data_IF_800760580247
#
_entry.id   IF_800760580247
#
_cell.length_a   1.000
_cell.length_b   1.000
_cell.length_c   1.000
_cell.angle_alpha   90.00
_cell.angle_beta   90.00
_cell.angle_gamma   90.00
#
_symmetry.space_group_name_H-M   'P 1'
#
loop_
_entity.id
_entity.type
_entity.pdbx_description
1 polymer ?
#
# COMPACT_ATOMS: atom_id res chain seq x y z
N UNK A 1 -13.42 -9.63 -21.65
CA UNK A 1 -14.68 -10.05 -22.55
C UNK A 1 -15.15 -9.00 -23.06
N UNK A 2 -15.88 -8.40 -24.04
CA UNK A 2 -16.27 -7.57 -24.85
C UNK A 2 -17.89 -7.81 -24.98
N UNK A 3 -19.05 -7.45 -24.18
CA UNK A 3 -20.73 -7.26 -24.51
C UNK A 3 -20.44 -6.10 -24.45
N UNK A 4 -21.29 -5.58 -26.15
CA UNK A 4 -21.62 -4.60 -26.37
C UNK A 4 -23.28 -4.45 -25.96
N UNK A 5 -23.40 -3.49 -25.51
CA UNK A 5 -24.72 -2.84 -24.67
C UNK A 5 -24.91 -1.95 -25.49
N UNK A 6 -25.73 -1.39 -26.46
CA UNK A 6 -26.32 -0.12 -27.17
C UNK A 6 -27.34 0.70 -26.36
N UNK A 7 -26.33 2.25 -26.65
CA UNK A 7 -27.83 3.59 -26.44
C UNK A 7 -27.98 3.34 -24.91
N UNK A 8 -27.59 4.92 -24.22
CA UNK A 8 -28.53 6.01 -23.82
C UNK A 8 -28.29 6.36 -22.52
N UNK A 9 -26.86 6.76 -21.97
CA UNK A 9 -26.64 7.69 -21.37
C UNK A 9 -25.20 8.15 -20.97
N UNK A 10 -25.03 9.68 -20.99
CA UNK A 10 -23.45 10.13 -21.37
C UNK A 10 -22.55 9.45 -20.45
N UNK A 11 -21.41 9.51 -20.95
CA UNK A 11 -19.92 9.66 -20.50
C UNK A 11 -19.39 8.71 -19.00
N UNK A 12 -19.99 7.35 -19.40
CA UNK A 12 -18.86 6.36 -19.06
C UNK A 12 -18.10 5.67 -19.49
N UNK A 13 -17.11 6.37 -19.98
CA UNK A 13 -15.99 6.00 -21.41
C UNK A 13 -15.24 4.57 -20.35
N UNK A 14 -15.52 3.35 -21.81
CA UNK A 14 -15.37 1.58 -21.19
C UNK A 14 -14.09 1.84 -20.58
N UNK A 15 -13.53 1.44 -18.92
CA UNK A 15 -12.66 1.54 -17.94
C UNK A 15 -11.95 0.51 -18.56
N UNK A 16 -10.88 0.31 -19.19
CA UNK A 16 -9.93 -0.72 -19.54
C UNK A 16 -9.30 0.01 -18.48
N UNK A 17 -9.34 -1.30 -17.42
CA UNK A 17 -8.11 -1.76 -16.61
C UNK A 17 -6.93 -3.00 -17.30
N UNK A 18 -5.89 -2.09 -17.72
CA UNK A 18 -4.73 -2.67 -18.33
C UNK A 18 -4.57 -3.98 -17.42
N UNK A 19 -4.62 -5.25 -17.19
CA UNK A 19 -4.32 -6.66 -16.26
C UNK A 19 -3.30 -7.17 -16.44
N UNK A 20 -2.50 -6.46 -15.74
CA UNK A 20 -0.81 -6.79 -15.04
C UNK A 20 -1.75 -8.98 -14.97
N UNK A 21 -0.22 -9.45 -14.94
CA UNK A 21 -0.53 -11.19 -15.07
C UNK A 21 -0.34 -11.03 -13.52
N UNK A 22 -1.40 -12.50 -13.14
CA UNK A 22 -1.08 -12.86 -12.01
C UNK A 22 -0.20 -12.91 -10.85
N UNK A 23 -0.71 -12.24 -9.88
CA UNK A 23 0.42 -12.26 -8.12
C UNK A 23 0.46 -10.83 -7.98
N UNK A 24 0.40 -11.12 -6.69
CA UNK A 24 0.02 -9.63 -5.82
C UNK A 24 -1.36 -9.25 -5.15
N UNK A 25 -2.49 -10.34 -5.35
CA UNK A 25 -3.11 -9.53 -4.52
C UNK A 25 -4.03 -8.84 -4.56
N UNK A 26 -5.62 -8.76 -4.57
CA UNK A 26 -6.47 -8.03 -4.66
C UNK A 26 -7.60 -7.70 -3.52
N UNK A 27 -7.68 -6.29 -3.54
CA UNK A 27 -7.82 -5.14 -4.36
C UNK A 27 -7.24 -4.35 -4.92
N UNK A 28 -7.31 -3.64 -5.96
CA UNK A 28 -5.98 -2.66 -6.22
C UNK A 28 -7.05 -0.96 -6.05
N UNK A 29 -6.17 -0.17 -5.51
CA UNK A 29 -6.00 0.82 -5.64
C UNK A 29 -5.96 1.24 -7.16
N UNK A 30 -6.84 2.22 -8.28
CA UNK A 30 -6.08 2.73 -9.48
C UNK A 30 -6.05 4.67 -9.42
N UNK A 31 -5.72 5.17 -9.86
CA UNK A 31 -5.49 6.54 -10.26
C UNK A 31 -6.35 6.91 -11.40
N UNK A 32 -6.67 8.09 -11.68
CA UNK A 32 -6.72 8.69 -13.23
C UNK A 32 -6.10 9.84 -13.18
N UNK A 33 -5.13 9.50 -14.25
CA UNK A 33 -4.33 10.61 -14.99
C UNK A 33 -4.84 11.86 -15.53
N UNK A 34 -5.55 12.33 -15.87
CA UNK A 34 -7.08 13.08 -16.71
C UNK A 34 -7.40 12.37 -18.11
N UNK A 35 -6.68 10.81 -18.40
CA UNK A 35 -6.34 10.37 -19.46
C UNK A 35 -7.30 8.63 -19.52
N UNK A 36 -6.40 8.17 -18.73
CA UNK A 36 -6.53 7.04 -18.32
C UNK A 36 -6.59 6.49 -17.15
N UNK A 37 -6.98 5.05 -16.41
CA UNK A 37 -6.94 4.66 -15.52
C UNK A 37 -5.08 4.08 -15.32
N UNK A 38 -4.58 4.39 -14.50
CA UNK A 38 -3.53 3.99 -14.18
C UNK A 38 -3.34 2.83 -12.65
N UNK A 39 -3.04 1.59 -12.94
CA UNK A 39 -3.13 0.75 -11.69
C UNK A 39 -1.68 1.41 -10.88
N UNK A 40 -2.08 1.59 -9.59
CA UNK A 40 -1.43 2.04 -8.35
C UNK A 40 -0.70 0.53 -7.98
N UNK A 41 -1.42 0.40 -6.22
CA UNK A 41 -1.09 -0.92 -6.13
C UNK A 41 -1.92 -1.80 -5.26
N UNK A 42 -1.86 -2.95 -4.90
CA UNK A 42 -2.61 -3.53 -3.81
C UNK A 42 -2.74 -2.88 -2.48
N UNK A 43 -4.22 -3.06 -2.09
CA UNK A 43 -4.62 -2.40 -0.79
C UNK A 43 -4.98 -3.55 0.02
N UNK A 44 -5.43 -3.05 1.54
CA UNK A 44 -5.45 -4.44 2.33
C UNK A 44 -4.37 -5.33 2.55
N UNK A 45 -3.23 -5.56 2.19
CA UNK A 45 -2.36 -6.61 2.45
C UNK A 45 -2.29 -7.07 3.87
N UNK A 46 -2.06 -6.32 4.86
CA UNK A 46 -2.67 -7.27 6.35
C UNK A 46 -3.78 -7.93 6.54
N UNK A 47 -4.71 -8.73 5.63
CA UNK A 47 -6.06 -9.17 5.24
C UNK A 47 -5.23 -11.09 5.49
N UNK A 48 -3.85 -11.23 4.63
CA UNK A 48 -3.84 -12.20 4.50
C UNK A 48 -3.42 -12.62 5.76
N UNK A 49 -2.65 -12.02 6.53
CA UNK A 49 -1.96 -12.29 7.72
C UNK A 49 -2.73 -13.40 8.48
N UNK A 50 -2.37 -14.22 9.16
CA UNK A 50 -2.98 -14.87 9.81
C UNK A 50 -3.67 -15.07 11.10
N UNK A 51 -3.30 -13.71 12.03
CA UNK A 51 -4.05 -13.19 12.96
C UNK A 51 -5.19 -12.54 12.25
N UNK A 52 -5.61 -11.84 11.24
CA UNK A 52 -5.85 -11.07 10.47
C UNK A 52 -7.49 -11.99 9.46
N UNK A 53 -7.56 -12.61 9.32
CA UNK A 53 -8.24 -13.59 7.89
C UNK A 53 -9.55 -12.98 8.82
N UNK A 54 -10.36 -12.41 7.58
CA UNK A 54 -11.89 -11.96 7.61
C UNK A 54 -12.44 -11.16 9.02
N UNK A 55 -10.56 -10.57 9.44
CA UNK A 55 -11.27 -8.97 10.25
C UNK A 55 -10.57 -7.78 9.79
N UNK A 56 -11.16 -6.82 9.92
CA UNK A 56 -11.06 -5.78 9.35
C UNK A 56 -9.58 -5.34 9.72
N UNK A 57 -9.04 -4.61 8.50
CA UNK A 57 -8.22 -4.20 9.20
C UNK A 57 -7.55 -2.51 8.26
N UNK A 58 -6.74 -1.69 8.93
CA UNK A 58 -6.94 -0.24 8.52
C UNK A 58 -5.35 -0.71 7.67
N UNK A 59 -5.48 -0.05 6.20
CA UNK A 59 -4.29 0.12 5.38
C UNK A 59 -4.36 1.98 5.31
N UNK A 60 -3.23 1.92 5.54
CA UNK A 60 -2.49 3.09 4.74
C UNK A 60 -1.37 3.35 3.84
N UNK A 61 -1.53 3.88 2.66
CA UNK A 61 -1.01 3.62 1.39
C UNK A 61 -0.44 4.92 0.85
N UNK A 62 0.53 5.21 0.96
CA UNK A 62 0.98 6.73 0.09
C UNK A 62 1.15 6.15 -1.82
N UNK A 63 -0.19 6.99 -2.51
CA UNK A 63 0.17 6.50 -4.08
C UNK A 63 1.41 6.88 -3.80
N UNK A 64 1.94 5.99 -5.24
CA UNK A 64 3.33 5.87 -5.95
C UNK A 64 2.46 6.72 -7.32
N UNK A 65 1.56 6.38 -7.66
CA UNK A 65 0.82 7.27 -9.20
C UNK A 65 0.00 8.52 -8.19
N UNK A 66 0.09 9.34 -8.94
CA UNK A 66 -0.16 10.77 -8.69
C UNK A 66 -1.59 10.99 -9.27
N UNK A 67 -2.91 11.00 -8.99
CA UNK A 67 -4.07 11.17 -9.72
C UNK A 67 -3.74 12.82 -9.92
N UNK A 68 -4.47 13.14 -11.27
CA UNK A 68 -4.94 14.26 -11.80
C UNK A 68 -5.82 15.44 -11.13
N UNK A 69 -5.52 16.24 -11.10
CA UNK A 69 -6.64 16.96 -11.08
C UNK A 69 -7.98 17.72 -11.91
N UNK A 70 -8.98 16.86 -11.81
CA UNK A 70 -9.58 16.58 -12.94
C UNK A 70 -10.85 17.93 -13.23
N UNK A 71 -11.28 18.33 -14.62
CA UNK A 71 -11.50 19.47 -14.94
C UNK A 71 -13.01 20.03 -13.98
N UNK A 72 -13.53 19.21 -13.07
CA UNK A 72 -14.73 19.44 -12.24
C UNK A 72 -14.01 19.80 -11.03
N UNK A 73 -12.99 20.03 -10.57
CA UNK A 73 -12.33 20.06 -9.17
C UNK A 73 -12.37 18.67 -8.32
N UNK A 74 -12.13 17.38 -8.54
CA UNK A 74 -11.90 16.41 -8.06
C UNK A 74 -10.75 15.46 -7.87
N UNK A 75 -10.46 14.93 -7.55
CA UNK A 75 -9.55 13.83 -7.25
C UNK A 75 -10.65 12.13 -7.66
N UNK A 76 -9.97 11.93 -9.32
CA UNK A 76 -10.76 10.27 -8.98
C UNK A 76 -10.16 9.27 -9.05
N UNK A 77 -10.65 8.26 -8.49
CA UNK A 77 -9.62 7.10 -8.29
C UNK A 77 -10.72 5.75 -7.96
N UNK A 78 -10.37 4.53 -8.47
CA UNK A 78 -11.35 3.36 -7.78
C UNK A 78 -10.17 2.52 -7.45
N UNK A 79 -11.11 1.60 -6.51
CA UNK A 79 -11.02 -0.03 -6.26
C UNK A 79 -11.14 -1.11 -7.16
N UNK A 80 -10.55 -1.64 -7.62
CA UNK A 80 -10.59 -2.80 -8.56
C UNK A 80 -10.44 -4.13 -8.04
N UNK A 81 -11.72 -5.21 -8.33
CA UNK A 81 -10.94 -6.54 -7.51
C UNK A 81 -11.01 -7.32 -8.84
N UNK A 82 -9.99 -7.81 -9.47
CA UNK A 82 -9.67 -8.33 -10.54
C UNK A 82 -8.77 -9.90 -10.23
N UNK A 83 -8.91 -10.41 -9.58
CA UNK A 83 -8.04 -11.67 -9.41
C UNK A 83 -9.21 -13.24 -8.71
N UNK A 84 -9.13 -13.43 -7.70
CA UNK A 84 -10.07 -14.90 -6.93
C UNK A 84 -10.05 -14.60 -6.08
N UNK A 85 -10.51 -13.24 -5.36
CA UNK A 85 -10.57 -12.55 -4.21
C UNK A 85 -12.14 -12.05 -4.26
N UNK A 86 -12.44 -11.62 -3.30
CA UNK A 86 -13.75 -10.98 -2.72
C UNK A 86 -13.60 -9.95 -1.67
N UNK A 87 -13.18 -9.06 -1.86
CA UNK A 87 -13.33 -7.48 -1.01
C UNK A 87 -14.52 -7.18 -0.18
N UNK A 88 -14.47 -6.75 0.89
CA UNK A 88 -15.44 -6.60 1.82
C UNK A 88 -14.87 -4.80 2.56
N UNK A 89 -15.49 -3.82 2.18
CA UNK A 89 -15.14 -2.31 2.37
C UNK A 89 -15.75 -1.51 3.25
N UNK A 90 -15.58 -1.21 4.62
CA UNK A 90 -16.21 -0.27 5.12
C UNK A 90 -16.06 1.30 5.04
N UNK A 91 -15.07 1.55 4.66
CA UNK A 91 -14.37 2.78 4.44
C UNK A 91 -12.98 3.04 3.67
N UNK A 92 -13.61 3.83 2.74
CA UNK A 92 -12.60 4.62 1.96
C UNK A 92 -12.32 6.41 2.24
N UNK A 93 -11.09 6.69 2.22
CA UNK A 93 -10.92 8.23 2.48
C UNK A 93 -9.31 8.24 1.65
N UNK A 94 -9.57 9.73 0.77
CA UNK A 94 -8.13 10.12 0.78
C UNK A 94 -7.95 11.36 1.78
N UNK A 95 -6.21 11.59 1.86
CA UNK A 95 -5.97 12.28 2.74
C UNK A 95 -4.74 12.68 1.79
N UNK A 96 -4.88 13.87 1.76
CA UNK A 96 -4.15 14.96 0.86
C UNK A 96 -2.76 15.51 1.91
N UNK A 97 -1.94 15.68 1.49
CA UNK A 97 -0.80 15.89 2.42
C UNK A 97 0.04 17.18 1.54
N UNK A 98 0.37 18.57 1.77
CA UNK A 98 0.92 19.53 1.21
C UNK A 98 2.03 19.83 2.12
N UNK A 99 3.11 19.85 1.03
CA UNK A 99 4.40 20.02 2.14
C UNK A 99 5.29 20.74 1.30
N UNK A 100 6.47 21.19 2.10
CA UNK A 100 7.78 22.16 1.02
C UNK A 100 8.46 21.33 0.09
N UNK A 101 8.67 21.92 -1.25
CA UNK A 101 9.55 21.64 -2.47
C UNK A 101 10.61 20.63 -1.81
N UNK A 102 11.28 19.62 -2.13
CA UNK A 102 12.15 19.19 -2.00
C UNK A 102 12.45 17.83 -0.40
N UNK A 103 10.85 18.04 -0.42
CA UNK A 103 10.52 16.96 0.99
C UNK A 103 9.65 15.56 0.74
N UNK A 104 9.50 14.23 1.38
CA UNK A 104 9.00 13.07 0.73
C UNK A 104 7.96 13.41 2.08
N UNK A 105 6.50 12.85 1.81
CA UNK A 105 5.45 12.53 2.74
C UNK A 105 5.30 10.80 2.61
N UNK A 106 5.46 10.36 4.10
CA UNK A 106 5.50 8.48 4.21
C UNK A 106 4.17 9.05 5.65
N UNK A 107 3.43 7.71 5.35
CA UNK A 107 2.75 7.53 6.79
C UNK A 107 2.97 5.98 7.19
N UNK A 108 2.72 5.63 8.72
CA UNK A 108 2.71 4.54 8.95
C UNK A 108 1.66 3.67 8.87
N UNK A 109 1.79 2.57 9.74
CA UNK A 109 0.35 1.57 9.56
C UNK A 109 -1.03 2.43 10.80
N UNK A 110 -0.68 3.55 12.06
CA UNK A 110 -1.41 3.76 12.75
C UNK A 110 -2.10 5.62 11.85
N UNK A 111 -1.53 5.79 10.38
CA UNK A 111 -1.94 6.53 9.78
C UNK A 111 -0.95 7.85 10.18
N UNK A 112 -0.27 7.85 11.00
CA UNK A 112 0.61 8.94 11.29
C UNK A 112 1.64 9.49 10.17
N UNK A 113 1.54 10.87 9.51
CA UNK A 113 2.02 11.45 8.49
C UNK A 113 3.58 11.87 8.94
N UNK A 114 4.95 10.89 8.52
CA UNK A 114 6.25 11.42 8.63
C UNK A 114 6.55 12.51 7.49
N UNK A 115 7.65 13.88 7.69
CA UNK A 115 8.03 13.49 6.46
C UNK A 115 9.59 13.66 6.15
N UNK A 116 10.33 13.63 4.96
CA UNK A 116 11.47 13.28 5.42
C UNK A 116 11.75 13.97 4.04
N UNK A 117 14.02 14.50 4.08
CA UNK A 117 14.58 14.59 2.93
C UNK A 117 15.24 14.30 3.06
N UNK A 118 16.65 14.27 1.63
CA UNK A 118 17.26 13.50 0.75
C UNK A 118 18.66 14.26 1.42
N UNK A 119 19.28 14.25 2.52
CA UNK A 119 20.67 14.48 2.75
C UNK A 119 21.51 13.66 2.76
N UNK A 120 21.79 12.79 2.57
CA UNK A 120 22.64 11.28 2.41
C UNK A 120 22.96 11.47 1.13
N UNK A 121 24.65 11.48 1.45
CA UNK A 121 25.31 10.74 0.12
C UNK A 121 25.58 9.11 -0.22
N UNK A 122 25.16 8.87 -0.95
CA UNK A 122 24.65 7.34 -1.25
C UNK A 122 26.24 6.74 -1.59
N UNK A 123 26.84 6.22 -1.13
CA UNK A 123 28.55 5.82 -1.40
C UNK A 123 28.74 4.79 -2.12
N UNK A 124 27.93 3.89 -1.29
CA UNK A 124 28.40 2.32 -2.06
C UNK A 124 26.69 1.17 -1.69
N UNK A 125 26.64 0.62 -2.95
CA UNK A 125 25.84 -0.78 -2.40
C UNK A 125 26.25 -1.61 -3.23
N UNK A 126 26.09 -3.06 -2.66
CA UNK A 126 26.52 -4.03 -2.77
C UNK A 126 25.68 -5.33 -2.53
N UNK A 127 25.07 -6.12 -3.68
CA UNK A 127 23.76 -6.99 -3.81
C UNK A 127 25.08 -8.20 -3.36
N UNK A 128 24.94 -9.21 -2.54
CA UNK A 128 26.35 -10.39 -2.32
C UNK A 128 27.23 -9.50 -2.27
N UNK A 129 27.65 -9.92 -3.76
CA UNK A 129 29.28 -9.98 -4.19
C UNK A 129 29.37 -8.84 -5.60
N UNK A 130 27.73 -8.44 -6.00
CA UNK A 130 27.72 -7.48 -7.54
C UNK A 130 27.64 -5.85 -7.08
N UNK A 131 27.95 -4.85 -7.29
CA UNK A 131 28.17 -3.70 -6.79
C UNK A 131 26.71 -3.11 -7.85
N UNK A 132 26.04 -2.90 -7.02
CA UNK A 132 24.19 -1.96 -7.71
C UNK A 132 24.31 -0.71 -7.10
N UNK A 133 25.58 -0.01 -6.64
CA UNK A 133 24.82 1.37 -6.48
C UNK A 133 24.24 2.30 -7.79
N UNK A 134 24.31 2.03 -8.89
CA UNK A 134 24.40 2.85 -10.47
C UNK A 134 23.05 2.56 -10.65
N UNK A 135 22.17 0.93 -10.37
CA UNK A 135 21.13 1.15 -10.49
C UNK A 135 20.29 1.39 -9.43
N UNK A 136 20.55 1.46 -8.24
CA UNK A 136 19.67 2.01 -6.74
C UNK A 136 20.25 3.67 -6.86
N UNK A 137 20.87 4.55 -7.38
CA UNK A 137 21.34 5.46 -6.99
C UNK A 137 19.70 6.61 -7.69
N UNK A 138 19.06 6.21 -8.39
CA UNK A 138 17.73 6.98 -9.03
C UNK A 138 16.99 5.99 -9.34
N UNK A 139 15.29 6.27 -9.39
CA UNK A 139 14.26 5.52 -9.84
C UNK A 139 14.46 6.26 -11.72
N UNK A 140 14.69 4.78 -11.84
CA UNK A 140 14.88 5.18 -13.59
C UNK A 140 14.19 3.79 -13.86
N UNK A 141 13.90 3.04 -13.63
CA UNK A 141 12.93 1.47 -14.02
C UNK A 141 13.95 0.42 -13.94
N UNK A 142 15.49 0.49 -13.88
CA UNK A 142 16.35 -0.26 -13.97
C UNK A 142 16.85 -1.08 -12.76
N UNK A 143 15.90 -1.84 -12.75
CA UNK A 143 15.72 -3.04 -11.51
C UNK A 143 17.37 -4.08 -10.99
N UNK A 144 17.02 -4.29 -9.57
CA UNK A 144 18.29 -5.10 -8.78
C UNK A 144 16.96 -6.67 -8.38
N UNK A 145 17.35 -7.48 -8.87
CA UNK A 145 17.07 -8.61 -8.58
C UNK A 145 17.73 -9.12 -6.86
N UNK A 146 16.70 -9.61 -6.17
CA UNK A 146 17.01 -9.98 -4.85
C UNK A 146 16.00 -10.84 -4.53
N UNK A 147 17.21 -12.18 -4.52
CA UNK A 147 16.16 -13.44 -4.12
C UNK A 147 16.31 -13.50 -2.63
N UNK A 148 15.40 -14.47 -2.41
CA UNK A 148 15.36 -14.71 -0.70
C UNK A 148 16.75 -14.96 -0.28
N UNK A 149 17.17 -14.83 0.86
CA UNK A 149 17.92 -15.16 1.84
C UNK A 149 19.26 -13.92 1.07
N UNK A 150 19.58 -13.22 0.27
CA UNK A 150 19.86 -12.29 -0.47
C UNK A 150 20.35 -10.92 0.61
N UNK A 151 21.68 -10.73 0.18
CA UNK A 151 21.87 -9.18 1.44
C UNK A 151 22.05 -8.06 0.68
N UNK A 152 21.92 -6.97 0.59
CA UNK A 152 21.94 -5.82 0.00
C UNK A 152 22.66 -4.95 1.29
N UNK A 153 24.41 -5.03 0.96
CA UNK A 153 24.90 -3.95 1.90
C UNK A 153 24.92 -2.19 1.42
N UNK A 154 24.84 -1.37 1.88
CA UNK A 154 24.86 0.16 1.15
C UNK A 154 25.39 0.95 2.18
N UNK A 155 26.23 2.13 1.84
CA UNK A 155 26.78 2.59 2.76
C UNK A 155 26.99 4.42 2.80
N UNK A 156 26.59 5.36 2.96
CA UNK A 156 25.72 6.29 3.23
C UNK A 156 26.62 7.48 3.74
N UNK A 157 26.99 8.52 3.55
CA UNK A 157 27.92 9.66 4.10
C UNK A 157 26.91 10.46 3.91
N UNK A 158 27.95 11.66 4.73
CA UNK A 158 26.84 12.89 5.41
C UNK A 158 25.94 13.18 6.09
N UNK A 159 25.73 11.94 6.70
CA UNK A 159 24.48 12.57 7.79
C UNK A 159 24.36 13.16 8.71
N UNK A 160 23.69 14.13 8.88
CA UNK A 160 23.40 14.80 9.96
C UNK A 160 23.18 14.06 11.47
N UNK A 161 23.76 14.08 12.63
CA UNK A 161 23.72 13.83 13.87
C UNK A 161 22.33 13.94 14.77
N UNK A 162 21.94 13.50 14.90
CA UNK A 162 20.56 13.35 16.23
C UNK A 162 19.70 13.70 15.14
N UNK A 163 19.21 13.11 14.11
CA UNK A 163 18.39 13.27 13.44
C UNK A 163 17.93 11.42 13.00
N UNK A 164 16.30 11.17 13.34
CA UNK A 164 16.06 9.66 12.66
C UNK A 164 16.49 9.52 11.61
N UNK A 165 16.83 8.17 11.36
CA UNK A 165 17.00 7.78 10.24
C UNK A 165 16.62 6.55 9.32
N UNK A 166 15.80 6.83 8.10
CA UNK A 166 14.97 5.94 7.71
C UNK A 166 15.32 5.50 5.87
N UNK A 167 15.36 4.14 5.96
CA UNK A 167 16.16 3.20 5.13
C UNK A 167 14.83 3.86 3.83
N UNK A 168 14.85 4.12 2.36
CA UNK A 168 13.40 3.86 1.92
C UNK A 168 14.25 3.42 0.33
N UNK A 169 13.46 2.65 0.04
CA UNK A 169 12.65 1.68 -1.07
C UNK A 169 11.93 1.80 -2.17
N UNK A 170 12.03 1.70 -3.38
CA UNK A 170 11.38 1.54 -4.34
C UNK A 170 11.54 0.26 -4.77
N UNK A 171 10.63 -0.95 -4.17
CA UNK A 171 11.08 -1.95 -4.59
C UNK A 171 9.24 -2.57 -4.80
N UNK A 172 9.31 -3.57 -5.54
CA UNK A 172 7.77 -4.54 -5.13
C UNK A 172 8.53 -6.05 -5.15
N UNK A 173 7.16 -6.78 -5.06
CA UNK A 173 7.04 -8.06 -4.62
C UNK A 173 6.02 -9.31 -5.45
N UNK A 174 6.00 -10.18 -5.75
CA UNK A 174 5.04 -11.18 -6.20
C UNK A 174 4.20 -11.84 -5.52
N UNK A 175 4.77 -11.46 -3.98
CA UNK A 175 5.01 -12.70 -2.66
C UNK A 175 3.50 -11.70 -1.78
N UNK A 176 2.32 -11.82 -1.26
CA UNK A 176 1.47 -10.98 -0.68
C UNK A 176 1.41 -11.22 0.95
N UNK A 177 1.68 -12.80 1.23
CA UNK A 177 1.26 -13.12 2.85
C UNK A 177 2.81 -12.79 3.89
N UNK A 178 3.86 -12.40 3.28
CA UNK A 178 4.79 -12.51 3.88
C UNK A 178 5.52 -11.06 4.51
N UNK A 179 6.48 -10.78 5.42
CA UNK A 179 7.29 -9.75 5.31
C UNK A 179 8.23 -10.30 4.28
N UNK A 180 8.66 -8.64 3.36
CA UNK A 180 9.57 -8.93 2.56
C UNK A 180 10.79 -8.94 2.58
N UNK A 181 11.37 -8.48 3.66
CA UNK A 181 12.52 -8.51 4.41
C UNK A 181 12.67 -7.84 5.59
N UNK A 182 14.43 -7.54 6.28
CA UNK A 182 14.36 -6.78 7.08
C UNK A 182 15.75 -5.37 7.12
N UNK A 183 15.28 -4.53 7.83
CA UNK A 183 16.63 -3.26 7.58
C UNK A 183 17.08 -3.68 9.02
N UNK A 184 18.35 -3.20 8.35
CA UNK A 184 19.34 -3.08 9.97
C UNK A 184 20.76 -2.13 9.42
N UNK A 185 20.73 -1.26 11.08
CA UNK A 185 22.11 -0.70 10.66
C UNK A 185 23.11 -1.34 11.34
N UNK A 186 24.34 -1.33 10.41
CA UNK A 186 25.47 -2.76 10.37
C UNK A 186 26.26 -2.84 12.28
N UNK A 187 26.17 -1.59 12.93
CA UNK A 187 26.55 -1.17 14.26
C UNK A 187 25.49 -1.63 15.34
N UNK A 188 24.16 -2.37 14.69
CA UNK A 188 23.04 -2.34 15.57
C UNK A 188 22.26 -4.02 15.24
N UNK A 189 21.87 -4.51 16.77
CA UNK A 189 21.72 -5.95 16.65
C UNK A 189 19.89 -5.96 16.16
N UNK A 190 19.53 -4.78 16.20
CA UNK A 190 17.84 -4.21 16.12
C UNK A 190 17.41 -4.44 14.55
N UNK A 191 16.96 -5.13 14.03
CA UNK A 191 15.83 -5.58 12.40
C UNK A 191 14.82 -4.17 12.89
N UNK A 192 14.52 -3.92 11.49
CA UNK A 192 13.29 -3.40 11.27
C UNK A 192 12.58 -4.22 9.96
N UNK A 193 11.50 -4.87 10.58
CA UNK A 193 10.92 -5.72 9.04
C UNK A 193 10.16 -4.67 8.35
N UNK A 194 10.11 -5.29 6.90
CA UNK A 194 9.15 -4.03 5.93
C UNK A 194 8.57 -5.02 5.36
N UNK A 195 7.33 -4.82 4.67
CA UNK A 195 6.56 -5.30 3.57
C UNK A 195 6.41 -4.52 2.23
N UNK A 196 6.63 -4.90 1.12
CA UNK A 196 6.19 -4.52 -0.61
C UNK A 196 5.14 -4.75 -0.50
N UNK A 197 4.40 -4.63 -1.86
CA UNK A 197 3.22 -4.14 -2.33
C UNK A 197 3.53 -5.03 -3.47
N UNK A 198 2.23 -4.88 -3.75
CA UNK A 198 2.48 -5.66 -5.40
C UNK A 198 3.31 -5.13 -7.00
N UNK A 199 3.30 -3.82 -6.65
CA UNK A 199 3.98 -3.08 -7.62
C UNK A 199 4.73 -1.98 -6.87
N UNK A 200 5.45 -1.75 -8.07
CA UNK A 200 6.96 -0.64 -7.33
C UNK A 200 6.33 0.34 -6.28
N UNK A 201 6.63 0.28 -5.21
CA UNK A 201 6.06 1.94 -4.07
C UNK A 201 7.64 1.79 -3.21
N UNK A 202 7.30 3.06 -2.34
CA UNK A 202 8.30 4.09 -1.73
C UNK A 202 7.75 3.24 -0.28
N UNK A 203 9.01 2.73 -0.12
CA UNK A 203 9.13 1.75 1.38
C UNK A 203 9.93 2.69 2.60
N UNK A 204 9.37 3.25 3.38
CA UNK A 204 10.31 3.60 4.37
C UNK A 204 10.15 3.18 5.49
N UNK A 205 11.45 2.35 6.14
CA UNK A 205 12.09 1.62 6.97
C UNK A 205 12.78 1.90 7.93
N UNK A 206 12.05 2.05 9.32
CA UNK A 206 13.20 3.02 10.47
C UNK A 206 15.00 2.15 10.79
N UNK A 207 15.85 2.79 10.30
CA UNK A 207 17.13 2.42 11.10
C UNK A 207 17.92 2.78 12.01
N UNK A 208 17.22 2.20 12.93
CA UNK A 208 17.78 2.70 14.55
C UNK A 208 19.57 2.18 14.70
N UNK A 209 20.02 3.54 15.07
CA UNK A 209 21.52 3.53 14.86
C UNK A 209 21.99 4.34 15.81
N UNK A 210 23.07 4.42 16.54
CA UNK A 210 23.91 5.67 17.39
C UNK A 210 24.42 6.51 16.74
N UNK A 211 24.43 7.69 16.64
CA UNK A 211 24.75 8.76 15.55
C UNK A 211 26.27 8.92 14.97
N UNK A 212 26.13 8.31 14.02
CA UNK A 212 27.92 8.71 13.35
C UNK A 212 27.46 8.95 11.60
N UNK A 213 28.63 9.65 11.31
CA UNK A 213 28.75 10.27 10.20
C UNK A 213 28.64 9.68 9.05
N UNK A 214 28.45 8.19 9.00
CA UNK A 214 28.89 7.38 8.14
C UNK A 214 28.29 6.40 8.48
N UNK A 215 27.13 5.75 7.74
CA UNK A 215 25.55 5.00 8.02
C UNK A 215 25.86 3.88 6.79
N UNK A 216 26.49 2.22 7.92
CA UNK A 216 26.11 1.73 7.11
C UNK A 216 24.73 0.63 7.35
N UNK A 217 24.06 0.10 5.91
CA UNK A 217 22.64 -0.87 6.63
C UNK A 217 22.89 -1.85 5.06
N UNK A 218 22.58 -2.68 6.38
CA UNK A 218 22.19 -4.06 5.46
C UNK A 218 20.28 -4.37 5.20
N UNK A 219 20.16 -5.10 4.51
CA UNK A 219 19.03 -5.21 3.59
C UNK A 219 18.68 -6.93 3.90
N UNK A 220 17.95 -7.98 4.31
CA UNK A 220 18.06 -9.02 4.30
C UNK A 220 16.89 -9.48 3.64
N UNK A 221 16.59 -10.01 2.39
CA UNK A 221 15.48 -10.64 1.63
C UNK A 221 14.55 -11.81 2.40
N UNK A 222 13.80 -11.97 2.33
CA UNK A 222 12.83 -12.72 2.86
C UNK A 222 11.95 -13.42 1.43
N UNK A 223 12.26 -13.25 0.55
CA UNK A 223 11.24 -13.55 -0.84
C UNK A 223 12.10 -12.56 -1.54
N UNK A 224 11.88 -12.92 -3.04
CA UNK A 224 11.93 -12.68 -4.21
C UNK A 224 11.40 -11.15 -4.23
N UNK A 225 12.20 -10.41 -4.94
CA UNK A 225 12.01 -8.53 -4.61
C UNK A 225 12.72 -8.26 -5.86
N UNK A 226 12.18 -7.04 -6.49
CA UNK A 226 12.70 -6.13 -7.36
C UNK A 226 12.83 -4.72 -6.73
N UNK A 227 14.30 -4.11 -6.71
CA UNK A 227 14.55 -2.85 -6.06
C UNK A 227 14.95 -1.90 -7.47
N UNK A 228 14.09 -0.48 -7.30
CA UNK A 228 14.82 0.44 -8.50
C UNK A 228 15.44 1.50 -7.93
N UNK A 229 15.51 1.32 -6.49
CA UNK A 229 16.02 2.65 -5.74
C UNK A 229 16.09 2.78 -4.40
N UNK A 230 17.11 2.90 -3.72
CA UNK A 230 17.45 3.02 -2.15
C UNK A 230 18.23 4.07 -1.89
N UNK A 231 17.79 4.79 -0.97
CA UNK A 231 18.21 6.18 -0.38
C UNK A 231 18.10 6.08 1.49
N UNK A 232 19.08 7.30 2.29
CA UNK A 232 19.24 7.02 3.33
C UNK A 232 18.57 8.33 3.87
N UNK A 233 17.38 8.79 3.60
CA UNK A 233 16.55 9.69 3.89
C UNK A 233 16.68 10.07 5.81
N UNK A 234 16.51 11.35 5.86
CA UNK A 234 16.41 12.21 7.34
C UNK A 234 14.53 12.67 7.49
N UNK A 235 14.56 12.04 8.49
CA UNK A 235 12.79 12.63 9.02
C UNK A 235 13.07 14.43 9.37
N UNK A 236 12.47 14.80 8.69
CA UNK A 236 12.14 16.32 9.24
C UNK A 236 11.00 16.87 9.63
N UNK A 237 10.99 18.13 10.41
CA UNK A 237 10.00 18.37 10.91
C UNK A 237 9.35 19.96 10.47
N UNK A 238 9.26 20.21 8.98
CA UNK A 238 8.60 21.26 8.20
C UNK A 238 6.86 21.28 8.47
N UNK A 239 6.76 22.58 8.35
CA UNK A 239 5.38 22.98 8.17
C UNK A 239 4.40 21.99 7.12
N UNK A 240 4.03 21.10 7.28
CA UNK A 240 2.90 20.37 6.17
C UNK A 240 1.77 21.03 6.40
N UNK A 241 0.68 20.58 5.97
CA UNK A 241 -1.14 20.41 5.79
C UNK A 241 -1.27 19.49 5.46
N UNK A 242 -2.24 18.62 6.74
CA UNK A 242 -3.05 17.49 6.10
C UNK A 242 -4.64 18.10 5.91
N UNK A 243 -5.17 17.59 4.66
CA UNK A 243 -6.35 17.44 4.43
C UNK A 243 -7.33 16.40 4.28
N UNK A 244 -8.27 15.89 4.69
CA UNK A 244 -8.99 14.78 4.81
C UNK A 244 -10.26 15.56 3.30
N UNK A 245 -10.20 15.23 1.90
CA UNK A 245 -11.24 15.54 1.57
C UNK A 245 -13.07 15.12 1.51
N UNK A 246 -13.83 15.55 1.23
CA UNK A 246 -15.13 14.98 1.66
C UNK A 246 -15.25 13.87 -0.08
N UNK A 247 -15.32 13.13 -0.04
CA UNK A 247 -15.61 11.78 -0.88
C UNK A 247 -17.00 12.31 -1.40
N UNK A 248 -17.05 12.19 -2.86
CA UNK A 248 -18.52 13.10 -3.22
C UNK A 248 -19.52 11.42 -4.36
N UNK A 249 -18.26 10.94 -4.37
CA UNK A 249 -19.55 9.76 -4.94
C UNK A 249 -18.45 8.84 -4.58
N UNK A 250 -19.32 7.37 -4.69
CA UNK A 250 -18.80 6.22 -5.30
C UNK A 250 -19.65 5.34 -5.47
N UNK A 251 -19.89 4.52 -7.03
CA UNK A 251 -19.98 4.02 -7.84
C UNK A 251 -19.49 2.93 -8.23
N UNK A 252 -20.24 1.89 -7.33
CA UNK A 252 -20.25 0.88 -8.24
C UNK A 252 -20.62 0.38 -9.07
N UNK A 253 -19.92 -1.01 -9.90
CA UNK A 253 -19.91 -1.20 -11.10
C UNK A 253 -21.45 -1.84 -11.98
N UNK A 254 -21.81 -2.63 -10.27
CA UNK A 254 -23.21 -3.39 -10.33
C UNK A 254 -24.16 -2.86 -9.83
N UNK A 255 -23.43 -2.40 -8.18
CA UNK A 255 -24.95 -1.67 -7.33
C UNK A 255 -25.15 -0.41 -7.16
N UNK A 256 -24.85 0.55 -8.43
CA UNK A 256 -24.36 1.94 -8.79
C UNK A 256 -23.83 2.53 -7.08
N UNK A 257 -24.93 3.43 -6.67
CA UNK A 257 -24.75 4.42 -5.39
C UNK A 257 -24.12 3.58 -4.23
N UNK A 258 -22.96 3.63 -3.87
CA UNK A 258 -22.43 3.28 -2.23
C UNK A 258 -22.06 3.73 -1.89
N UNK A 259 -21.98 5.04 -1.58
CA UNK A 259 -21.64 6.56 -1.35
C UNK A 259 -21.40 6.38 0.53
N UNK A 260 -22.52 6.36 0.63
CA UNK A 260 -22.95 5.52 2.06
C UNK A 260 -22.09 4.66 2.82
N UNK A 261 -21.61 3.57 2.22
CA UNK A 261 -21.24 2.37 2.80
C UNK A 261 -19.52 2.63 3.12
N UNK A 262 -19.48 3.64 2.43
CA UNK A 262 -17.58 3.80 2.24
C UNK A 262 -17.23 5.26 3.06
N UNK A 263 -18.00 5.88 3.40
CA UNK A 263 -18.07 7.06 4.32
C UNK A 263 -18.03 7.40 5.76
N UNK A 264 -18.37 5.77 6.13
CA UNK A 264 -18.02 5.78 8.20
C UNK A 264 -17.97 4.29 8.40
N UNK A 265 -17.05 4.46 8.88
CA UNK A 265 -17.12 3.36 9.98
C UNK A 265 -18.42 2.93 10.57
N UNK A 266 -19.12 2.15 10.20
CA UNK A 266 -20.15 1.31 10.94
C UNK A 266 -20.90 -0.31 10.98
N UNK A 267 -19.93 -0.65 10.02
CA UNK A 267 -19.82 -2.03 9.31
C UNK A 267 -20.93 -2.38 8.54
N UNK A 268 -21.44 -1.68 7.59
CA UNK A 268 -22.12 -1.50 6.51
C UNK A 268 -21.46 -1.66 5.43
N UNK A 269 -20.53 -2.65 5.14
CA UNK A 269 -19.28 -3.26 4.13
C UNK A 269 -19.87 -3.17 3.00
N UNK A 270 -19.45 -2.54 1.45
CA UNK A 270 -19.15 -2.80 0.75
C UNK A 270 -18.82 -3.59 -0.07
N UNK A 271 -19.16 -4.54 -0.92
CA UNK A 271 -18.71 -6.32 -1.77
C UNK A 271 -17.94 -5.65 -2.70
N UNK A 272 -17.02 -6.28 -3.56
CA UNK A 272 -16.51 -6.20 -4.73
C UNK A 272 -16.08 -7.61 -4.47
N UNK A 273 -17.08 -8.19 -5.64
CA UNK A 273 -16.54 -9.90 -6.46
C UNK A 273 -15.50 -9.42 -7.45
N UNK A 274 -14.97 -10.84 -7.96
CA UNK A 274 -13.97 -10.73 -8.88
C UNK A 274 -14.84 -10.11 -10.36
N UNK A 275 -13.83 -8.96 -11.28
CA UNK A 275 -14.22 -8.22 -12.35
C UNK A 275 -15.57 -6.76 -11.80
N UNK A 276 -15.31 -7.24 -9.87
CA UNK A 276 -16.20 -5.60 -10.29
C UNK A 276 -15.70 -4.66 -9.87
N UNK A 277 -15.54 -3.44 -9.37
CA UNK A 277 -14.96 -1.63 -9.22
C UNK A 277 -15.96 -0.90 -8.68
N UNK A 278 -15.04 -0.21 -7.74
CA UNK A 278 -15.83 1.22 -7.45
C UNK A 278 -15.29 2.39 -7.91
N UNK A 279 -15.84 3.60 -8.38
CA UNK A 279 -15.20 4.53 -8.58
C UNK A 279 -15.40 5.65 -7.75
N UNK A 280 -14.62 6.17 -7.29
CA UNK A 280 -14.41 7.95 -6.18
C UNK A 280 -13.87 8.66 -6.32
N UNK A 281 -15.02 9.88 -6.10
CA UNK A 281 -14.28 11.08 -6.60
C UNK A 281 -14.06 11.92 -5.15
N UNK A 282 -13.43 12.22 -4.70
CA UNK A 282 -12.94 12.92 -3.76
C UNK A 282 -12.73 14.62 -4.39
N UNK A 283 -13.15 15.55 -3.38
CA UNK A 283 -13.42 17.02 -3.52
C UNK A 283 -11.71 17.23 -3.57
N UNK A 284 -11.14 18.38 -4.74
CA UNK A 284 -9.90 18.94 -4.48
C UNK A 284 -9.93 19.80 -3.57
N UNK A 285 -8.56 19.79 -2.55
CA UNK A 285 -8.48 21.19 -1.74
C UNK A 285 -7.47 22.39 -2.68
N UNK A 286 -8.23 23.11 -2.76
CA UNK A 286 -6.43 23.87 -3.45
C UNK A 286 -5.18 23.43 -2.59
N UNK A 287 -4.75 23.59 -3.89
CA UNK A 287 -3.11 23.50 -3.50
C UNK A 287 -2.23 24.77 -2.63
N UNK A 288 -1.91 24.34 -1.14
CA UNK A 288 -1.15 25.92 -0.82
C UNK A 288 0.32 26.56 -1.79
N UNK A 289 0.35 27.60 -1.56
CA UNK A 289 1.47 28.03 -2.52
C UNK A 289 2.38 27.85 -2.21
N UNK A 290 3.60 27.62 -3.21
CA UNK A 290 4.73 26.93 -2.87
C UNK A 290 4.99 25.48 -2.25
N UNK A 291 4.33 24.82 -1.92
CA UNK A 291 4.19 22.92 -1.91
C UNK A 291 3.98 22.41 -2.76
N UNK A 292 4.49 21.04 -2.50
CA UNK A 292 4.31 20.18 -3.23
C UNK A 292 2.96 19.06 -2.40
N UNK A 293 2.43 18.37 -3.45
CA UNK A 293 1.64 17.45 -3.07
C UNK A 293 1.31 16.01 -3.15
N UNK A 294 1.16 15.51 -1.81
CA UNK A 294 1.62 13.82 -2.04
C UNK A 294 -0.28 13.70 -1.63
N UNK A 295 -0.59 12.03 -1.76
CA UNK A 295 -1.69 11.40 -1.57
C UNK A 295 -1.84 10.19 -1.09
N UNK A 296 -2.05 9.73 0.26
CA UNK A 296 -2.64 9.29 0.86
C UNK A 296 -3.94 8.33 0.63
N UNK A 297 -3.79 7.51 0.33
CA UNK A 297 -4.95 6.31 0.44
C UNK A 297 -5.41 5.39 1.55
N UNK A 298 -6.61 5.76 2.31
CA UNK A 298 -6.24 5.19 3.37
C UNK A 298 -7.90 4.04 3.16
N UNK A 299 -8.13 2.91 3.35
CA UNK A 299 -9.00 2.05 3.64
C UNK A 299 -9.49 1.01 4.33
N UNK A 300 -10.45 0.77 5.19
CA UNK A 300 -10.67 -0.25 6.21
C UNK A 300 -11.76 -1.52 5.63
N UNK A 301 -10.67 -2.58 5.87
CA UNK A 301 -11.75 -3.54 5.20
C UNK A 301 -10.84 -5.03 5.26
N UNK A 302 -11.51 -5.96 4.38
CA UNK A 302 -10.42 -7.40 4.42
C UNK A 302 -10.89 -7.80 2.75
N UNK A 303 -9.64 -8.84 2.38
CA UNK A 303 -10.49 -9.61 1.25
C UNK A 303 -10.17 -11.10 1.64
N UNK A 304 -10.19 -11.79 1.43
CA UNK A 304 -10.95 -13.53 1.29
C UNK A 304 -10.64 -14.26 -0.37
N UNK A 305 -10.59 -15.17 -0.48
CA UNK A 305 -10.30 -16.01 -1.28
C UNK A 305 -12.04 -16.11 -1.73
N UNK A 306 -12.39 -16.26 -3.28
CA UNK A 306 -13.61 -16.05 -3.28
C UNK A 306 -13.68 -17.58 -3.93
N UNK A 307 -14.86 -18.22 -2.63
CA UNK A 307 -15.73 -19.36 -2.67
C UNK A 307 -16.63 -19.33 -3.74
N UNK A 308 -16.25 -19.87 -5.29
CA UNK A 308 -17.41 -19.92 -6.18
C UNK A 308 -17.94 -21.30 -5.90
N UNK A 309 -19.34 -21.18 -5.29
CA UNK A 309 -20.12 -22.63 -4.58
C UNK A 309 -20.83 -23.28 -6.24
N UNK A 310 -20.19 -23.46 -7.26
CA UNK A 310 -19.95 -24.31 -7.97
C UNK A 310 -19.68 -26.16 -7.54
N UNK A 311 -20.76 -26.47 -6.76
CA UNK A 311 -21.21 -28.26 -6.78
C UNK A 311 -20.55 -28.38 -7.19
N UNK A 312 -19.23 -29.32 -7.23
CA UNK A 312 -18.72 -30.56 -7.55
C UNK A 312 -19.44 -31.48 -6.87
N UNK A 313 -20.63 -32.04 -7.43
CA UNK A 313 -20.88 -33.59 -6.39
C UNK A 313 -19.67 -34.46 -6.96
N UNK A 314 -19.14 -34.70 -6.09
CA UNK A 314 -18.28 -36.00 -6.15
C UNK A 314 -18.68 -36.66 -4.64
N UNK A 315 -19.74 -37.45 -4.52
CA UNK A 315 -20.01 -37.99 -3.32
C UNK A 315 -19.57 -38.03 -1.86
N UNK A 316 -19.69 -37.78 -0.87
CA UNK A 316 -19.08 -38.68 0.63
C UNK A 316 -20.01 -38.57 1.08
N UNK A 317 -20.85 -39.41 1.99
CA UNK A 317 -21.79 -38.63 3.15
C UNK A 317 -20.75 -38.05 3.65
N UNK A 318 -21.05 -37.10 5.09
CA UNK A 318 -21.05 -36.71 6.11
C UNK A 318 -22.13 -36.13 6.87
N UNK A 319 -23.25 -36.65 7.97
CA UNK A 319 -23.79 -36.03 8.15
C UNK A 319 -23.62 -35.11 9.61
N UNK A 320 -22.90 -34.16 9.82
CA UNK A 320 -23.21 -33.44 11.14
C UNK A 320 -23.88 -31.83 10.30
N UNK A 321 -25.07 -31.22 10.16
CA UNK A 321 -25.99 -30.41 10.59
C UNK A 321 -25.40 -29.62 12.25
N UNK A 322 -24.56 -28.74 12.32
CA UNK A 322 -25.12 -28.43 13.58
C UNK A 322 -24.74 -26.84 13.91
N UNK A 323 -25.97 -25.89 13.23
CA UNK A 323 -26.13 -24.79 13.34
C UNK A 323 -25.66 -24.47 15.38
N UNK A 324 -24.48 -23.52 15.01
CA UNK A 324 -24.72 -22.56 15.99
C UNK A 324 -23.70 -21.54 16.31
N UNK A 325 -23.72 -20.40 16.06
CA UNK A 325 -22.70 -19.00 16.06
C UNK A 325 -22.38 -19.20 17.85
N UNK A 326 -21.04 -18.85 17.58
CA UNK A 326 -20.47 -18.70 19.18
C UNK A 326 -20.15 -17.31 19.37
N UNK A 327 -21.77 -16.79 19.73
CA UNK A 327 -21.15 -15.80 20.72
C UNK A 327 -20.08 -15.73 21.76
N UNK A 328 -19.65 -15.25 22.10
CA UNK A 328 -18.49 -15.12 23.26
C UNK A 328 -16.86 -15.32 23.21
N UNK A 329 -16.61 -14.15 22.44
CA UNK A 329 -14.87 -14.05 22.60
C UNK A 329 -14.72 -12.98 23.46
N UNK A 330 -15.30 -13.13 24.94
CA UNK A 330 -15.01 -12.30 26.00
C UNK A 330 -13.47 -12.05 26.35
N UNK A 331 -12.85 -11.18 26.34
CA UNK A 331 -11.30 -10.93 26.89
C UNK A 331 -11.31 -11.39 28.04
N UNK A 332 -10.82 -12.24 28.57
CA UNK A 332 -10.62 -12.45 29.77
C UNK A 332 -9.21 -13.35 30.22
N UNK A 333 -8.13 -12.68 30.75
CA UNK A 333 -7.51 -12.87 31.80
C UNK A 333 -5.94 -13.47 30.66
N UNK A 334 -4.85 -12.71 30.60
CA UNK A 334 -3.47 -13.51 31.07
C UNK A 334 -2.77 -12.27 31.42
N UNK A 335 -2.63 -11.76 33.01
CA UNK A 335 -1.62 -11.48 33.53
C UNK A 335 -2.02 -11.70 34.87
N UNK A 336 -0.59 -11.89 35.78
CA UNK A 336 0.77 -12.04 34.96
C UNK A 336 1.40 -12.98 34.80
N UNK A 337 3.06 -13.46 33.94
CA UNK A 337 3.82 -14.34 34.76
C UNK A 337 5.15 -13.92 34.37
N UNK A 338 6.01 -13.09 35.80
CA UNK A 338 7.38 -13.13 35.93
C UNK A 338 8.00 -14.53 35.93
N UNK A 339 9.52 -14.65 35.03
CA UNK A 339 10.47 -14.95 35.61
C UNK A 339 11.47 -15.14 34.39
#
# INVERSE_FOLDING_TARGET
>A
VSVVGNNGNSAYREVHFIRQPAGGGCPFVYTWDDTAWTEDNNILPQSQDEGNRGALTDDYYCLYTKPALTADETYRLAIGEFEQEQSFIDLTKLIIVDHPLETDITVDDSGRVFQFAKPAFFASAQMDTLDVLKMLFAPDSVTVEAEADSRLEMSFQGTSQGTEKWMVLAAHTMVKDVKSGSVRAKNSEAFTDFRLRANQSFVWVPVHQDSVSTVMVDVLWKEFSTIDYAELSQKMELPFTVTVPELLSAVHSEEGDVLQKLTVEDGDLMVLSPNQWVTLDFRAPRLAEGMERSFIFASKGYYQLYQNSKVQTSGVNDKSLVTEIPKDFALMQNSPNPF
#
